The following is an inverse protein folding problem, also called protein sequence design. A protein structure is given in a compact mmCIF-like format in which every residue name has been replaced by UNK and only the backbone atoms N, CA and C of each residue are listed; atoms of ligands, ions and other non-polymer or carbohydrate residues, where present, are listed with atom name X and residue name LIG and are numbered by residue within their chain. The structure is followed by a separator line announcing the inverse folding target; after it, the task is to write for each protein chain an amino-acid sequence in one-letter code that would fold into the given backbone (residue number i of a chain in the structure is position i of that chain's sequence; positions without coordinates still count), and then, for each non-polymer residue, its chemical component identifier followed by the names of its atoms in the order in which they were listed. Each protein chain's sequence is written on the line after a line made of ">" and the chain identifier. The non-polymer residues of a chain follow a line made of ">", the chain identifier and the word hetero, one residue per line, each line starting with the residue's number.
data_IF_247660488870
#
_entry.id   IF_247660488870
#
_cell.length_a   1.000
_cell.length_b   1.000
_cell.length_c   1.000
_cell.angle_alpha   90.00
_cell.angle_beta   90.00
_cell.angle_gamma   90.00
#
_symmetry.space_group_name_H-M   'P 1'
#
loop_
_entity.id
_entity.type
_entity.pdbx_description
1 polymer ?
#
# COMPACT_ATOMS: atom_id res chain seq x y z
N UNK A 1 9.90 -24.31 1.07
CA UNK A 1 10.23 -23.13 2.06
C UNK A 1 10.24 -23.06 3.49
N UNK A 2 9.45 -23.95 3.89
CA UNK A 2 9.66 -23.56 5.96
C UNK A 2 10.73 -25.23 6.28
N UNK A 3 11.37 -25.73 5.63
CA UNK A 3 12.05 -26.35 6.16
C UNK A 3 13.82 -25.82 5.49
N UNK A 4 13.76 -24.77 5.12
CA UNK A 4 15.06 -24.06 4.52
C UNK A 4 15.43 -22.67 5.72
N UNK A 5 16.42 -23.00 5.85
CA UNK A 5 17.14 -21.54 6.70
C UNK A 5 16.38 -20.02 6.90
N UNK A 6 16.15 -19.05 7.37
CA UNK A 6 15.84 -18.15 7.57
C UNK A 6 16.82 -16.75 6.08
N UNK A 7 17.60 -17.35 6.01
CA UNK A 7 18.55 -16.60 5.34
C UNK A 7 18.82 -17.50 3.89
N UNK A 8 18.40 -19.00 3.34
CA UNK A 8 18.33 -19.54 2.13
C UNK A 8 16.36 -19.25 2.05
N UNK A 9 15.75 -18.62 2.47
CA UNK A 9 14.38 -18.29 2.52
C UNK A 9 14.08 -17.11 1.66
N UNK A 10 15.12 -16.09 2.57
CA UNK A 10 15.31 -15.12 1.81
C UNK A 10 15.86 -14.76 0.53
N UNK A 11 17.08 -15.36 0.18
CA UNK A 11 17.17 -15.58 -1.03
C UNK A 11 16.18 -16.20 -2.04
N UNK A 12 15.58 -17.29 -1.78
CA UNK A 12 14.21 -18.16 -2.25
C UNK A 12 13.33 -16.94 -2.96
N UNK A 13 12.75 -16.12 -1.66
CA UNK A 13 11.61 -15.06 -1.51
C UNK A 13 12.13 -14.23 -2.56
N UNK A 14 13.38 -13.56 -2.63
CA UNK A 14 14.13 -12.58 -3.63
C UNK A 14 13.86 -13.12 -5.59
N UNK A 15 13.56 -14.62 -5.55
CA UNK A 15 13.69 -14.84 -6.70
C UNK A 15 12.11 -15.89 -7.25
N UNK A 16 11.69 -15.42 -6.16
CA UNK A 16 10.14 -15.82 -6.12
C UNK A 16 9.08 -14.34 -6.81
N UNK A 17 9.00 -14.35 -7.73
CA UNK A 17 7.90 -13.37 -8.63
C UNK A 17 6.47 -13.94 -8.56
N UNK A 18 5.71 -12.92 -8.36
CA UNK A 18 4.52 -13.03 -7.80
C UNK A 18 3.86 -13.26 -8.99
N UNK A 19 3.79 -12.53 -10.04
CA UNK A 19 2.69 -12.35 -11.51
C UNK A 19 4.02 -11.71 -12.46
N UNK A 20 3.94 -12.62 -13.36
CA UNK A 20 4.95 -12.07 -14.95
C UNK A 20 4.47 -11.15 -15.53
N UNK A 21 3.00 -10.21 -15.39
CA UNK A 21 3.06 -8.60 -15.53
C UNK A 21 3.08 -7.65 -14.44
N UNK A 22 3.61 -8.49 -13.11
CA UNK A 22 3.82 -7.27 -12.15
C UNK A 22 5.18 -7.40 -11.86
N UNK A 23 6.22 -8.21 -12.84
CA UNK A 23 7.53 -7.93 -12.91
C UNK A 23 8.19 -6.47 -12.82
N UNK A 24 9.07 -6.21 -12.13
CA UNK A 24 10.16 -7.24 -11.24
C UNK A 24 9.53 -6.91 -9.61
N UNK A 25 8.24 -7.31 -9.51
CA UNK A 25 7.25 -7.46 -7.85
C UNK A 25 8.01 -8.63 -7.15
N UNK A 26 8.58 -8.66 -6.48
CA UNK A 26 9.18 -10.55 -5.78
C UNK A 26 8.24 -10.56 -4.91
N UNK A 27 8.03 -11.79 -4.14
CA UNK A 27 7.23 -11.89 -2.51
C UNK A 27 8.61 -11.09 -1.73
N UNK A 28 9.81 -10.72 -1.69
CA UNK A 28 11.09 -10.49 -1.00
C UNK A 28 10.89 -8.80 -1.15
N UNK A 29 10.54 -8.41 -2.30
CA UNK A 29 9.53 -6.67 -2.17
C UNK A 29 8.45 -6.66 -1.56
N UNK A 30 7.40 -7.50 -1.77
CA UNK A 30 6.31 -7.09 -0.71
C UNK A 30 6.57 -7.25 0.40
N UNK A 31 7.73 -8.67 1.30
CA UNK A 31 7.67 -8.66 2.86
C UNK A 31 8.41 -7.16 3.13
N UNK A 32 9.30 -6.65 2.44
CA UNK A 32 10.50 -5.59 2.40
C UNK A 32 10.06 -4.63 2.25
N UNK A 33 8.87 -4.36 2.05
CA UNK A 33 8.10 -2.87 1.40
C UNK A 33 8.44 -1.74 2.55
N UNK A 34 9.21 -0.50 2.16
CA UNK A 34 9.63 0.49 3.03
C UNK A 34 10.61 0.35 4.04
N UNK A 35 11.34 -0.71 4.26
CA UNK A 35 12.60 -1.41 4.87
C UNK A 35 13.95 -0.63 4.33
N UNK A 36 14.59 0.08 4.95
CA UNK A 36 15.98 0.54 4.70
C UNK A 36 16.49 -0.21 5.34
N UNK A 37 16.95 -1.62 5.89
CA UNK A 37 17.49 -2.14 6.73
C UNK A 37 17.43 -3.45 6.97
N UNK A 38 18.15 -4.51 7.60
CA UNK A 38 18.54 -5.61 8.30
C UNK A 38 16.74 -6.02 9.24
N UNK A 39 15.91 -5.38 9.50
CA UNK A 39 15.03 -5.53 10.43
C UNK A 39 13.38 -5.33 9.68
N UNK A 40 13.27 -5.44 8.06
CA UNK A 40 12.28 -5.40 7.70
C UNK A 40 10.95 -6.38 8.01
N UNK A 41 11.47 -7.61 8.77
CA UNK A 41 10.56 -8.84 9.14
C UNK A 41 9.74 -7.84 10.85
N UNK A 42 10.39 -6.90 11.43
CA UNK A 42 9.47 -6.09 11.93
C UNK A 42 8.15 -4.92 11.76
N UNK A 43 8.38 -5.19 10.53
CA UNK A 43 6.83 -4.00 10.13
C UNK A 43 6.08 -5.23 9.39
N UNK A 44 6.17 -6.73 9.49
CA UNK A 44 5.33 -7.73 9.01
C UNK A 44 4.58 -8.23 10.65
N UNK A 45 3.03 -8.23 10.06
CA UNK A 45 2.07 -8.94 11.06
C UNK A 45 2.63 -9.79 11.77
N UNK A 46 2.27 -10.07 13.29
CA UNK A 46 2.82 -11.17 14.29
C UNK A 46 2.55 -12.67 13.74
N UNK A 47 2.84 -12.82 14.20
CA UNK A 47 2.21 -14.46 13.94
C UNK A 47 2.22 -14.99 12.36
N UNK A 48 1.07 -15.87 12.08
CA UNK A 48 1.08 -16.96 10.75
C UNK A 48 0.36 -15.44 10.05
N UNK A 49 0.08 -14.17 9.98
CA UNK A 49 -0.32 -13.20 9.46
C UNK A 49 0.93 -12.33 8.57
N UNK A 50 2.01 -13.06 9.24
CA UNK A 50 3.35 -12.65 8.05
C UNK A 50 4.57 -12.58 8.70
N UNK A 51 5.22 -12.37 9.90
CA UNK A 51 6.23 -12.62 10.41
C UNK A 51 6.64 -14.19 10.48
N UNK A 52 5.48 -15.55 10.57
CA UNK A 52 6.00 -16.47 10.70
C UNK A 52 6.36 -17.42 9.39
N UNK A 53 6.41 -16.61 8.25
CA UNK A 53 6.76 -17.20 7.22
C UNK A 53 8.29 -16.96 6.53
N UNK A 54 8.68 -15.97 7.57
CA UNK A 54 10.43 -15.24 7.63
C UNK A 54 11.12 -15.83 8.67
N UNK A 55 10.15 -15.80 10.14
CA UNK A 55 11.16 -16.47 11.41
C UNK A 55 11.04 -17.63 11.82
N UNK A 56 10.02 -18.12 11.53
CA UNK A 56 9.91 -19.34 12.03
C UNK A 56 10.22 -20.60 10.88
N UNK A 57 9.92 -21.96 11.78
CA UNK A 57 10.03 -22.74 10.51
C UNK A 57 8.93 -24.20 11.15
N UNK A 58 8.85 -25.08 10.19
CA UNK A 58 7.80 -26.25 10.40
C UNK A 58 6.41 -25.66 10.08
N UNK A 59 5.91 -26.17 11.18
CA UNK A 59 3.86 -25.81 11.43
C UNK A 59 3.63 -24.56 10.93
N UNK A 60 4.40 -23.56 11.63
CA UNK A 60 3.75 -22.25 11.83
C UNK A 60 4.14 -21.38 10.48
N UNK A 61 5.39 -21.54 10.05
CA UNK A 61 5.82 -20.82 8.69
C UNK A 61 5.09 -21.65 7.68
N UNK A 62 4.59 -22.97 7.69
CA UNK A 62 3.60 -23.91 6.58
C UNK A 62 2.55 -23.05 6.35
N UNK A 63 1.63 -23.23 7.71
CA UNK A 63 0.61 -22.18 8.06
C UNK A 63 0.27 -20.91 7.22
N UNK A 64 1.52 -20.22 7.84
CA UNK A 64 1.71 -18.81 6.70
C UNK A 64 1.47 -18.91 5.41
N UNK A 65 2.58 -19.45 4.69
CA UNK A 65 2.84 -19.78 3.52
C UNK A 65 1.33 -20.15 2.73
N UNK A 66 0.41 -20.99 3.60
CA UNK A 66 -0.75 -21.16 3.34
C UNK A 66 -2.13 -19.91 3.21
N UNK A 67 -2.10 -19.69 3.94
CA UNK A 67 -2.75 -18.18 3.93
C UNK A 67 -2.36 -17.48 3.07
N UNK A 68 -1.32 -17.26 2.85
CA UNK A 68 -0.50 -16.16 1.73
C UNK A 68 -1.04 -17.14 0.71
N UNK A 69 -0.72 -18.40 0.31
CA UNK A 69 -1.42 -19.27 -1.30
C UNK A 69 -3.21 -18.96 -1.17
N UNK A 70 -3.54 -19.32 -0.31
CA UNK A 70 -4.75 -19.20 -0.23
C UNK A 70 -5.00 -17.30 -0.34
N UNK A 71 -4.64 -16.39 -0.05
CA UNK A 71 -4.84 -14.64 -0.37
C UNK A 71 -4.75 -14.60 -1.70
N UNK A 72 -3.56 -15.11 -2.41
CA UNK A 72 -3.03 -14.85 -3.93
C UNK A 72 -3.81 -15.89 -4.91
N UNK A 73 -4.72 -17.14 -4.57
CA UNK A 73 -5.82 -17.29 -5.02
C UNK A 73 -7.29 -16.89 -5.64
N UNK A 74 -7.02 -16.15 -4.33
CA UNK A 74 -8.32 -15.29 -3.99
C UNK A 74 -8.67 -13.88 -4.73
N UNK A 75 -7.29 -13.40 -5.20
CA UNK A 75 -6.31 -12.48 -6.02
C UNK A 75 -6.23 -12.72 -7.12
N UNK A 76 -5.73 -13.54 -7.88
CA UNK A 76 -5.99 -14.44 -9.41
C UNK A 76 -7.75 -14.78 -9.66
N UNK A 77 -8.53 -14.77 -8.89
CA UNK A 77 -9.85 -15.12 -8.72
C UNK A 77 -10.47 -13.90 -9.23
N UNK A 78 -10.37 -12.94 -8.50
CA UNK A 78 -10.74 -11.54 -8.61
C UNK A 78 -10.51 -10.80 -9.54
N UNK A 79 -9.56 -10.85 -10.06
CA UNK A 79 -8.01 -10.61 -10.91
C UNK A 79 -8.71 -11.21 -12.41
N UNK A 80 -9.25 -11.84 -12.57
CA UNK A 80 -9.83 -12.44 -14.06
C UNK A 80 -11.16 -12.12 -13.72
N UNK A 81 -12.13 -11.83 -13.23
CA UNK A 81 -13.58 -11.44 -13.35
C UNK A 81 -13.33 -9.58 -13.96
N UNK A 82 -12.40 -9.04 -13.40
CA UNK A 82 -11.86 -7.77 -13.89
C UNK A 82 -11.11 -7.65 -15.01
N UNK A 83 -10.40 -8.74 -15.39
CA UNK A 83 -10.31 -8.74 -16.82
C UNK A 83 -10.51 -9.66 -18.24
N UNK A 84 -11.76 -10.29 -17.67
CA UNK A 84 -13.02 -10.39 -18.79
C UNK A 84 -13.66 -9.09 -18.72
N UNK A 85 -13.94 -7.50 -17.36
CA UNK A 85 -14.59 -7.36 -17.97
C UNK A 85 -14.44 -5.99 -18.41
N UNK A 86 -12.50 -5.68 -18.50
CA UNK A 86 -11.87 -4.97 -19.11
C UNK A 86 -11.74 -5.06 -20.45
N UNK A 87 -11.51 -6.61 -20.42
CA UNK A 87 -11.70 -7.08 -22.53
C UNK A 87 -12.86 -5.95 -23.26
N UNK A 88 -13.79 -5.88 -22.56
CA UNK A 88 -14.88 -5.77 -22.92
C UNK A 88 -14.64 -3.91 -23.87
N UNK A 89 -13.51 -3.44 -23.33
CA UNK A 89 -13.20 -1.46 -24.09
C UNK A 89 -12.43 -1.42 -24.85
N UNK A 90 -12.42 -0.73 -25.61
CA UNK A 90 -11.35 -0.71 -26.73
C UNK A 90 -9.93 0.73 -26.35
N UNK A 91 -9.04 -0.59 -26.02
CA UNK A 91 -7.95 -0.32 -25.30
C UNK A 91 -6.93 0.07 -26.04
N UNK A 92 -7.03 0.25 -27.77
CA UNK A 92 -6.15 0.20 -28.28
C UNK A 92 -6.40 1.90 -28.81
N UNK A 93 -4.63 2.17 -29.04
CA UNK A 93 -4.37 3.84 -28.87
C UNK A 93 -4.81 4.06 -30.25
N UNK A 94 -5.48 5.40 -29.91
CA UNK A 94 -5.67 6.16 -31.45
C UNK A 94 -4.94 6.01 -32.59
N UNK A 95 -5.51 5.05 -33.23
CA UNK A 95 -4.95 5.31 -34.63
C UNK A 95 -6.01 6.66 -35.40
N UNK A 96 -5.03 7.57 -35.77
CA UNK A 96 -5.96 8.93 -36.95
C UNK A 96 -6.45 8.29 -37.97
N UNK A 97 -7.76 7.56 -37.60
CA UNK A 97 -8.47 7.19 -38.72
C UNK A 97 -9.86 7.41 -38.49
N UNK A 98 -11.05 7.91 -39.49
CA UNK A 98 -12.24 8.55 -39.14
C UNK A 98 -13.15 7.59 -38.41
N UNK A 99 -12.69 6.14 -38.13
CA UNK A 99 -13.48 5.14 -37.93
C UNK A 99 -12.95 4.47 -36.68
N UNK A 100 -11.79 5.32 -36.22
CA UNK A 100 -11.20 4.41 -34.53
C UNK A 100 -12.02 5.24 -33.56
N UNK A 101 -12.62 3.90 -32.82
CA UNK A 101 -12.87 4.36 -31.48
C UNK A 101 -12.18 4.64 -30.87
N UNK A 102 -12.80 6.25 -30.22
CA UNK A 102 -11.07 7.19 -29.31
C UNK A 102 -11.10 6.37 -28.12
N UNK A 103 -9.55 6.47 -27.72
CA UNK A 103 -9.09 5.43 -26.62
C UNK A 103 -9.75 6.21 -25.16
N UNK A 104 -9.77 5.08 -24.81
CA UNK A 104 -10.75 5.69 -23.22
C UNK A 104 -9.65 6.67 -22.26
N UNK A 105 -8.46 6.96 -22.61
CA UNK A 105 -7.24 7.72 -22.25
C UNK A 105 -6.09 8.14 -23.41
N UNK A 106 -5.47 9.61 -23.43
CA UNK A 106 -4.57 9.65 -24.32
C UNK A 106 -3.14 9.04 -23.97
N UNK A 107 -3.23 9.03 -22.45
CA UNK A 107 -2.12 8.27 -21.58
C UNK A 107 -2.42 7.27 -20.88
N UNK A 108 -3.42 6.40 -20.74
CA UNK A 108 -3.44 5.22 -20.52
C UNK A 108 -4.01 4.13 -21.09
N UNK A 109 -3.22 2.89 -21.03
CA UNK A 109 -3.56 1.63 -21.42
C UNK A 109 -4.21 0.48 -20.91
N UNK A 110 -4.56 -0.48 -21.69
CA UNK A 110 -5.51 -1.92 -20.62
C UNK A 110 -4.22 -2.67 -20.01
N UNK A 111 -3.26 -2.69 -20.93
CA UNK A 111 -1.98 -2.93 -19.97
C UNK A 111 -1.37 -2.22 -18.85
N UNK A 112 -1.36 -1.31 -18.74
CA UNK A 112 -1.47 -0.20 -17.51
C UNK A 112 -2.45 -0.43 -16.74
N UNK A 113 -3.65 -0.31 -16.69
CA UNK A 113 -4.61 -0.63 -16.01
C UNK A 113 -4.36 -2.17 -15.21
N UNK A 114 -4.47 -3.08 -15.99
CA UNK A 114 -4.45 -4.36 -15.59
C UNK A 114 -3.21 -4.53 -14.54
N UNK A 115 -2.32 -3.80 -15.18
CA UNK A 115 -1.11 -3.94 -13.88
C UNK A 115 -1.03 -3.38 -12.66
N UNK A 116 -1.88 -1.68 -12.63
CA UNK A 116 -1.99 -1.07 -11.46
C UNK A 116 -3.24 -1.48 -10.84
N UNK A 117 -4.53 -2.08 -11.40
CA UNK A 117 -5.31 -3.26 -10.78
C UNK A 117 -4.99 -4.31 -9.91
N UNK A 118 -4.00 -5.01 -10.55
CA UNK A 118 -3.49 -6.45 -10.07
C UNK A 118 -2.76 -5.72 -8.68
N UNK A 119 -1.87 -4.95 -8.87
CA UNK A 119 -1.24 -4.51 -7.33
C UNK A 119 -2.11 -4.29 -6.51
N UNK A 120 -3.48 -2.77 -7.39
CA UNK A 120 -3.75 -2.29 -5.47
C UNK A 120 -4.45 -4.13 -4.93
N UNK A 121 -5.36 -4.77 -5.93
CA UNK A 121 -5.59 -5.85 -5.47
C UNK A 121 -4.64 -6.92 -4.91
N UNK A 122 -3.27 -6.68 -4.89
CA UNK A 122 -2.16 -7.23 -4.34
C UNK A 122 -2.24 -7.00 -2.75
N UNK A 123 -1.93 -5.80 -2.72
CA UNK A 123 -1.89 -4.95 -1.43
C UNK A 123 -2.54 -5.41 -0.24
N UNK A 124 -3.50 -5.07 -1.20
CA UNK A 124 -5.55 -5.03 -0.54
C UNK A 124 -5.50 -6.66 0.15
N UNK A 125 -4.79 -7.88 -0.48
CA UNK A 125 -5.77 -8.92 -0.56
C UNK A 125 -4.48 -9.55 0.75
N UNK A 126 -2.84 -10.05 0.44
CA UNK A 126 -1.61 -10.17 1.10
C UNK A 126 -1.76 -9.97 2.59
N UNK A 127 -2.60 -8.64 2.68
CA UNK A 127 -2.32 -8.31 4.22
C UNK A 127 -1.54 -8.94 5.06
N UNK A 128 0.18 -8.63 4.69
CA UNK A 128 1.27 -9.11 5.76
C UNK A 128 1.74 -8.00 6.44
N UNK A 129 1.73 -6.23 6.10
CA UNK A 129 2.26 -5.39 6.94
C UNK A 129 1.64 -4.65 8.19
N UNK A 130 2.31 -4.71 9.29
CA UNK A 130 1.51 -3.78 10.29
C UNK A 130 0.67 -2.40 9.84
N UNK A 131 1.49 -1.75 9.30
CA UNK A 131 1.05 -0.10 8.50
C UNK A 131 0.08 -0.20 7.52
N UNK A 132 -0.86 -0.04 7.03
CA UNK A 132 -1.56 -0.08 5.60
C UNK A 132 -1.15 0.29 4.85
N UNK A 133 -1.76 0.01 3.23
CA UNK A 133 -1.61 0.38 2.35
C UNK A 133 -2.20 1.85 1.83
N UNK A 134 -1.33 2.27 1.77
CA UNK A 134 -1.47 3.81 1.34
C UNK A 134 -2.83 4.12 0.40
N UNK A 135 -3.39 5.06 0.10
CA UNK A 135 -4.59 5.45 -0.54
C UNK A 135 -4.12 5.60 -2.10
N UNK A 136 -2.71 5.95 -2.26
CA UNK A 136 -1.91 6.14 -3.79
C UNK A 136 -2.34 4.34 -4.51
N UNK A 137 -2.11 3.24 -4.17
CA UNK A 137 -2.35 2.44 -4.15
C UNK A 137 -3.77 2.04 -5.31
N UNK A 138 -4.96 2.92 -4.71
CA UNK A 138 -6.27 2.61 -5.07
C UNK A 138 -6.01 4.10 -6.35
N UNK A 139 -5.46 5.30 -5.92
CA UNK A 139 -5.47 6.02 -6.98
C UNK A 139 -4.88 5.93 -8.20
N UNK A 140 -4.17 5.08 -8.56
CA UNK A 140 -3.06 5.11 -9.34
C UNK A 140 -3.80 3.85 -10.00
N UNK A 141 -4.55 2.97 -9.45
CA UNK A 141 -5.69 2.13 -9.98
C UNK A 141 -6.88 2.69 -11.01
N UNK A 142 -7.02 3.65 -9.80
CA UNK A 142 -8.30 4.48 -10.71
C UNK A 142 -8.07 5.71 -12.02
N UNK A 143 -6.68 5.92 -11.52
CA UNK A 143 -6.32 6.76 -12.66
C UNK A 143 -5.73 5.50 -14.22
N UNK A 144 -5.44 4.96 -13.90
CA UNK A 144 -4.96 3.61 -14.67
C UNK A 144 -5.97 2.47 -15.55
N UNK A 145 -7.23 3.31 -15.14
CA UNK A 145 -8.51 2.38 -15.55
C UNK A 145 -9.48 3.49 -16.57
N UNK A 146 -10.04 3.22 -17.56
CA UNK A 146 -11.06 3.33 -17.94
C UNK A 146 -12.67 3.46 -16.48
N UNK A 147 -13.15 4.82 -17.09
CA UNK A 147 -14.43 4.62 -16.02
C UNK A 147 -15.37 3.75 -16.19
N UNK A 148 -15.61 2.95 -15.22
CA UNK A 148 -16.30 1.18 -15.25
C UNK A 148 -17.85 1.99 -14.79
N UNK A 149 -18.48 1.83 -15.73
CA UNK A 149 -19.96 1.91 -15.85
C UNK A 149 -20.66 1.17 -14.43
N UNK A 150 -21.71 1.34 -13.94
CA UNK A 150 -21.95 0.38 -12.96
C UNK A 150 -23.44 -0.06 -13.83
N UNK A 151 -23.54 -1.61 -13.29
CA UNK A 151 -24.51 -2.21 -14.32
C UNK A 151 -26.26 -1.44 -14.38
N UNK A 152 -26.25 -0.75 -13.22
CA UNK A 152 -27.33 0.46 -13.04
C UNK A 152 -27.11 1.83 -12.99
N UNK A 153 -26.81 2.71 -13.78
CA UNK A 153 -26.82 3.67 -13.52
C UNK A 153 -27.39 4.71 -12.79
N UNK A 154 -28.57 4.35 -12.81
CA UNK A 154 -29.51 5.30 -11.86
C UNK A 154 -29.62 5.13 -10.53
N UNK A 155 -28.85 4.24 -10.06
CA UNK A 155 -28.53 3.95 -8.52
C UNK A 155 -27.38 4.17 -8.45
N UNK A 156 -26.75 4.72 -9.09
CA UNK A 156 -25.34 5.16 -8.73
C UNK A 156 -25.01 6.82 -8.83
N UNK A 157 -25.37 7.41 -9.78
CA UNK A 157 -25.79 9.18 -9.48
C UNK A 157 -24.50 9.19 -10.98
N UNK A 158 -24.24 8.08 -11.47
CA UNK A 158 -22.98 8.82 -12.48
C UNK A 158 -21.60 7.73 -12.01
N UNK A 159 -21.67 7.88 -10.67
CA UNK A 159 -20.35 7.08 -9.98
C UNK A 159 -19.35 6.17 -10.59
N UNK A 160 -18.41 5.99 -10.66
CA UNK A 160 -17.83 4.55 -11.33
C UNK A 160 -17.97 3.46 -10.37
N UNK A 161 -17.80 2.50 -10.85
CA UNK A 161 -17.84 0.63 -10.05
C UNK A 161 -16.24 0.60 -9.24
N UNK A 162 -15.72 1.76 -9.36
CA UNK A 162 -14.47 1.69 -9.31
C UNK A 162 -13.95 3.01 -8.62
N UNK A 163 -13.95 3.53 -7.60
CA UNK A 163 -13.51 4.85 -6.90
C UNK A 163 -12.93 4.75 -6.13
N UNK A 164 -11.90 5.19 -5.30
CA UNK A 164 -11.10 5.26 -4.41
C UNK A 164 -12.12 6.54 -3.79
N UNK A 165 -11.71 6.92 -2.18
CA UNK A 165 -12.37 7.63 -1.75
C UNK A 165 -12.14 9.22 -1.29
N UNK A 166 -13.08 9.86 -1.27
CA UNK A 166 -12.69 11.03 -1.74
C UNK A 166 -11.80 11.87 -0.30
N UNK A 167 -11.29 12.53 -0.78
CA UNK A 167 -10.18 12.77 -0.13
C UNK A 167 -10.61 14.33 1.11
N UNK A 168 -11.44 14.65 0.18
CA UNK A 168 -12.54 16.43 1.05
C UNK A 168 -13.13 14.99 1.95
N UNK A 169 -13.49 14.61 2.42
CA UNK A 169 -14.02 13.93 3.62
C UNK A 169 -13.08 13.84 4.65
N UNK A 170 -12.87 14.32 5.48
CA UNK A 170 -11.99 14.46 6.59
C UNK A 170 -12.21 12.88 7.41
N UNK A 171 -10.91 12.22 7.99
CA UNK A 171 -10.91 11.25 8.73
C UNK A 171 -10.58 11.64 10.30
N UNK A 172 -11.54 10.91 11.47
CA UNK A 172 -10.79 10.80 12.64
C UNK A 172 -9.17 11.61 12.97
N UNK A 173 -9.27 12.71 13.49
CA UNK A 173 -7.75 12.82 13.65
C UNK A 173 -6.62 12.02 14.12
N UNK A 174 -6.49 11.24 14.07
CA UNK A 174 -5.50 10.06 14.53
C UNK A 174 -5.28 9.11 13.37
N UNK A 175 -6.05 9.80 12.25
CA UNK A 175 -6.01 8.99 11.08
C UNK A 175 -5.01 10.00 9.50
N UNK A 176 -5.31 11.45 9.87
CA UNK A 176 -4.03 12.31 9.43
C UNK A 176 -2.74 12.66 10.00
N UNK A 177 -2.33 11.70 10.52
CA UNK A 177 -0.70 11.73 10.88
C UNK A 177 -0.26 10.43 10.24
N UNK A 178 -1.39 9.23 9.97
CA UNK A 178 -1.15 8.46 9.27
C UNK A 178 -0.71 8.42 8.23
N UNK A 179 -1.18 10.29 7.40
CA UNK A 179 -1.28 10.41 5.79
C UNK A 179 -0.42 10.70 5.15
N UNK A 180 0.57 10.42 5.24
CA UNK A 180 1.55 10.55 4.12
C UNK A 180 3.01 9.68 4.40
N UNK A 181 3.31 9.01 5.49
CA UNK A 181 4.50 8.13 6.38
C UNK A 181 4.02 7.23 7.20
N UNK A 182 2.81 6.59 7.30
CA UNK A 182 2.22 5.86 8.26
C UNK A 182 1.89 4.25 7.67
N UNK A 183 1.85 4.29 5.70
CA UNK A 183 0.98 3.49 5.34
C UNK A 183 2.21 3.02 4.30
N UNK A 184 2.01 1.90 3.97
CA UNK A 184 3.52 1.07 2.90
C UNK A 184 2.75 1.53 1.07
N UNK A 185 3.77 2.61 0.66
CA UNK A 185 3.34 3.29 -0.30
C UNK A 185 3.95 2.66 -1.80
N UNK A 186 3.54 2.90 -3.10
CA UNK A 186 4.07 1.95 -4.15
C UNK A 186 5.31 2.42 -4.22
N UNK A 187 5.86 3.55 -4.09
CA UNK A 187 7.36 3.99 -3.84
C UNK A 187 8.17 2.47 -2.81
N UNK A 188 7.56 2.35 -1.84
CA UNK A 188 8.02 1.03 -1.12
C UNK A 188 8.52 0.10 -1.26
N UNK A 189 7.83 -0.76 -2.32
CA UNK A 189 8.20 -1.77 -3.08
C UNK A 189 9.92 -1.77 -3.96
N UNK A 190 10.73 -2.43 -3.60
CA UNK A 190 11.95 -2.51 -4.74
C UNK A 190 11.25 -3.05 -6.15
N UNK A 191 11.37 -2.16 -7.11
CA UNK A 191 10.98 -2.63 -9.16
C UNK A 191 9.47 -1.92 -9.50
N UNK A 192 9.19 -1.36 -8.53
CA UNK A 192 7.84 -0.76 -9.01
C UNK A 192 8.13 0.51 -9.73
N UNK A 193 9.64 0.87 -9.46
CA UNK A 193 10.48 2.22 -10.05
C UNK A 193 11.14 1.33 -10.85
N UNK A 194 11.17 1.66 -12.06
CA UNK A 194 12.55 1.15 -12.62
C UNK A 194 13.63 2.11 -12.81
N UNK A 195 15.17 1.67 -12.23
CA UNK A 195 16.19 2.34 -11.65
C UNK A 195 16.64 2.36 -13.42
N UNK A 196 16.23 3.50 -14.16
CA UNK A 196 16.41 3.68 -15.55
C UNK A 196 17.29 4.84 -15.60
N UNK A 197 18.79 5.11 -16.21
CA UNK A 197 19.41 5.93 -16.72
C UNK A 197 18.69 7.54 -16.86
N UNK A 198 20.13 8.62 -16.50
CA UNK A 198 20.03 9.88 -16.44
C UNK A 198 19.82 10.48 -17.89
N UNK A 199 19.70 9.57 -19.06
CA UNK A 199 19.87 9.96 -19.91
C UNK A 199 18.35 10.57 -20.54
N UNK A 200 18.24 12.43 -20.49
CA UNK A 200 17.54 12.90 -21.36
C UNK A 200 16.41 12.13 -21.95
N UNK A 201 15.05 12.12 -21.28
CA UNK A 201 13.76 12.55 -21.80
C UNK A 201 13.47 13.65 -20.93
N UNK A 202 12.64 14.34 -21.85
CA UNK A 202 12.33 15.66 -21.00
C UNK A 202 11.25 15.45 -20.40
N UNK A 203 11.07 16.04 -18.97
CA UNK A 203 9.73 15.87 -18.09
C UNK A 203 8.22 15.76 -19.03
N UNK A 204 7.91 14.87 -19.67
CA UNK A 204 6.32 15.01 -20.49
C UNK A 204 5.47 15.38 -19.50
N UNK A 205 4.96 16.45 -19.06
CA UNK A 205 4.59 16.90 -18.44
C UNK A 205 3.08 16.01 -17.74
N UNK A 206 3.24 15.37 -17.01
CA UNK A 206 1.86 14.40 -15.49
C UNK A 206 2.61 12.90 -15.47
N UNK A 207 3.41 13.15 -14.65
CA UNK A 207 4.01 12.28 -14.18
C UNK A 207 2.08 11.65 -13.09
N UNK A 208 1.34 11.32 -13.81
CA UNK A 208 0.30 10.43 -13.42
C UNK A 208 0.67 9.39 -12.54
N UNK A 209 1.88 8.75 -12.31
CA UNK A 209 2.14 7.43 -11.71
C UNK A 209 3.41 7.88 -10.64
N UNK A 210 3.96 7.19 -9.87
CA UNK A 210 5.19 7.12 -8.97
C UNK A 210 6.22 7.59 -9.59
N UNK A 211 6.77 8.26 -9.99
CA UNK A 211 8.05 8.61 -10.83
C UNK A 211 9.43 8.67 -9.65
N UNK A 212 9.95 8.15 -10.36
CA UNK A 212 11.40 8.22 -9.47
C UNK A 212 11.90 9.66 -8.30
N UNK A 213 11.62 11.07 -9.29
CA UNK A 213 11.81 11.46 -8.13
C UNK A 213 10.24 12.08 -7.01
N UNK A 214 8.92 11.27 -7.37
CA UNK A 214 8.01 11.38 -6.40
C UNK A 214 8.37 10.30 -5.64
N UNK A 215 8.48 9.35 -5.67
CA UNK A 215 9.23 8.70 -4.68
C UNK A 215 10.42 9.12 -3.47
N UNK A 216 11.60 10.20 -4.11
CA UNK A 216 12.64 10.24 -3.87
C UNK A 216 12.08 11.64 -2.74
N UNK A 217 11.25 12.23 -3.40
CA UNK A 217 10.98 13.42 -2.44
C UNK A 217 9.78 12.71 -1.50
N UNK A 218 8.86 11.92 -1.55
CA UNK A 218 8.39 11.35 -0.73
C UNK A 218 8.99 10.53 0.65
N UNK A 219 10.32 10.03 0.03
CA UNK A 219 11.12 8.99 0.73
C UNK A 219 11.90 10.61 2.22
N UNK A 220 12.12 11.36 1.29
CA UNK A 220 12.88 12.14 2.39
C UNK A 220 11.97 13.64 2.95
N UNK A 221 10.74 13.45 2.52
CA UNK A 221 9.49 14.12 3.32
C UNK A 221 9.09 13.41 5.03
N UNK A 222 9.31 11.88 4.65
CA UNK A 222 8.99 10.73 5.81
C UNK A 222 10.12 10.98 6.68
N UNK A 223 11.65 10.59 5.65
CA UNK A 223 12.57 10.95 6.80
C UNK A 223 12.56 12.45 8.02
N UNK A 224 12.37 13.14 7.67
CA UNK A 224 12.08 14.13 7.96
C UNK A 224 10.84 14.30 8.98
N UNK A 225 9.87 13.95 8.87
CA UNK A 225 9.28 14.21 9.94
C UNK A 225 8.87 13.13 11.22
N UNK A 226 10.08 11.99 10.93
CA UNK A 226 10.35 10.77 11.75
C UNK A 226 11.36 11.84 12.14
N UNK A 227 12.28 12.81 12.31
CA UNK A 227 13.31 12.97 12.99
C UNK A 227 12.89 14.20 13.83
N UNK A 228 12.28 14.57 13.50
CA UNK A 228 11.35 15.65 14.00
C UNK A 228 10.80 15.39 15.20
N UNK A 229 9.93 14.30 14.93
CA UNK A 229 9.00 14.09 15.84
C UNK A 229 9.67 12.99 17.06
N UNK A 230 11.19 12.35 16.84
CA UNK A 230 12.32 12.27 17.83
C UNK A 230 12.21 13.07 18.84
N UNK A 231 12.60 14.51 17.74
CA UNK A 231 13.14 15.92 18.41
C UNK A 231 12.05 16.09 19.56
N UNK A 232 10.61 15.91 19.56
CA UNK A 232 9.32 16.44 19.85
C UNK A 232 9.26 15.77 21.42
N UNK A 233 9.65 14.10 21.02
CA UNK A 233 9.59 12.84 22.21
C UNK A 233 11.09 13.31 23.28
N UNK A 234 12.06 13.81 22.85
CA UNK A 234 13.41 14.34 23.11
C UNK A 234 13.23 15.03 23.90
N UNK A 235 12.46 16.21 23.59
CA UNK A 235 12.00 17.43 24.65
C UNK A 235 11.14 17.39 25.69
N UNK A 236 9.96 16.38 25.31
CA UNK A 236 8.88 15.73 26.46
C UNK A 236 9.71 14.85 27.10
N UNK A 237 10.65 14.28 27.17
CA UNK A 237 11.42 13.34 28.47
C UNK A 237 12.00 13.83 28.68
N UNK A 238 13.29 15.10 28.18
CA UNK A 238 13.90 15.75 29.00
C UNK A 238 13.46 16.61 29.62
N UNK A 239 12.54 17.49 29.35
CA UNK A 239 11.46 18.17 30.29
C UNK A 239 10.80 17.50 32.18
N UNK A 240 10.84 15.95 32.25
CA UNK A 240 10.50 15.24 33.23
C UNK A 240 12.01 15.05 34.56
N UNK A 241 13.08 15.77 33.89
CA UNK A 241 13.85 15.95 35.25
C UNK A 241 14.47 17.13 35.48
N UNK A 242 13.49 17.87 36.43
CA UNK A 242 14.04 18.95 37.35
C UNK A 242 13.04 18.51 38.89
N UNK A 243 13.95 18.51 39.85
CA UNK A 243 13.56 17.63 41.48
C UNK A 243 12.45 18.29 41.92
N UNK A 244 12.15 17.59 43.28
CA UNK A 244 10.97 17.75 44.19
C UNK A 244 10.91 19.40 44.81
N UNK A 245 9.61 19.67 44.63
CA UNK A 245 8.96 19.96 45.69
C UNK A 245 7.49 19.56 46.08
N UNK A 246 7.73 19.22 47.34
CA UNK A 246 6.44 18.46 47.69
C UNK A 246 5.14 19.59 47.48
N UNK A 247 3.80 18.97 47.31
CA UNK A 247 2.62 19.87 47.91
C UNK A 247 1.59 18.80 47.45
N UNK A 248 1.27 17.65 48.04
CA UNK A 248 0.39 16.88 48.07
C UNK A 248 -1.08 17.73 47.69
N UNK A 249 -1.71 17.34 47.11
CA UNK A 249 -3.39 17.48 46.69
C UNK A 249 -3.94 16.15 46.80
N UNK A 250 -4.36 15.62 47.60
CA UNK A 250 -5.68 15.12 47.58
C UNK A 250 -6.48 14.32 46.98
N UNK A 251 -6.97 14.89 45.69
CA UNK A 251 -8.76 14.53 45.35
C UNK A 251 -9.50 13.60 45.41
N UNK A 252 -10.22 13.76 46.08
CA UNK A 252 -10.71 12.54 46.83
C UNK A 252 -12.24 12.90 45.70
N UNK A 253 -12.14 11.61 45.16
CA UNK A 253 -13.81 11.02 44.62
C UNK A 253 -14.68 10.29 44.94
N UNK A 254 -15.74 11.23 45.30
CA UNK A 254 -17.07 11.01 45.97
C UNK A 254 -18.16 10.25 44.55
N UNK A 255 -18.46 9.32 44.96
CA UNK A 255 -19.60 8.70 43.61
C UNK A 255 -21.23 9.00 44.69
N UNK A 256 -21.87 9.59 43.49
CA UNK A 256 -23.46 9.47 43.32
C UNK A 256 -24.13 8.84 42.13
N UNK A 257 -24.30 7.69 43.03
CA UNK A 257 -25.82 6.60 42.19
C UNK A 257 -27.13 7.29 42.58
N UNK A 258 -27.69 7.46 41.13
CA UNK A 258 -29.28 8.05 41.19
C UNK A 258 -29.81 6.78 41.23
N UNK A 259 -30.94 6.24 42.07
CA UNK A 259 -31.93 5.88 41.93
C UNK A 259 -33.26 6.82 41.20
N UNK A 260 -33.74 6.27 40.16
CA UNK A 260 -35.43 6.77 39.89
C UNK A 260 -36.00 5.13 39.97
N UNK A 261 -36.85 5.66 40.58
CA UNK A 261 -38.83 5.32 41.04
C UNK A 261 -39.45 5.05 39.89
#
# INVERSE_FOLDING_TARGET
>A
MCTLTPEDRVRRLQSTFLFPDLQPVSLYSVFSAGSDGGHWSRRLLAGVRGGDCVRESGKRCNACFDRLATALRRLDDAYRSFDETLFRFDCMPAVDTASATRPFSPNGSCTTCRSWYKRWLLVQTVSIWREPPCVNWCYYAQLACPHLATSKVVDYAGHPSFQCRDLDIPLPQEQEKASRCGCVHPCDLRGMVVDGDLTHRPPTTHDFYPSRQHCEFQRRQCSRNTAHDRRVLAVVSASIHMPQFQNTVVVAVMLAVAVIQ
#
